data_IF_288557011585
#
_entry.id   IF_288557011585
#
_cell.length_a   1.000
_cell.length_b   1.000
_cell.length_c   1.000
_cell.angle_alpha   90.00
_cell.angle_beta   90.00
_cell.angle_gamma   90.00
#
_symmetry.space_group_name_H-M   'P 1'
#
loop_
_entity.id
_entity.type
_entity.pdbx_description
1 polymer ?
#
# COMPACT_ATOMS: atom_id res chain seq x y z
N UNK A 1 14.68 0.51 6.51
CA UNK A 1 13.44 0.01 7.74
C UNK A 1 12.59 -0.90 6.49
N UNK A 2 11.88 -2.08 7.89
CA UNK A 2 10.99 -3.37 6.70
C UNK A 2 9.98 -3.17 7.68
N UNK A 3 8.50 -3.36 6.91
CA UNK A 3 7.38 -3.43 8.07
C UNK A 3 6.61 -4.04 7.04
N UNK A 4 5.97 -5.19 7.69
CA UNK A 4 5.30 -6.60 7.38
C UNK A 4 4.03 -6.42 7.81
N UNK A 5 2.66 -6.77 7.18
CA UNK A 5 1.54 -6.70 7.50
C UNK A 5 0.67 -8.04 6.64
N UNK A 6 0.04 -8.59 7.24
CA UNK A 6 -0.52 -10.17 7.11
C UNK A 6 -1.99 -9.86 6.78
N UNK A 7 -1.99 -10.08 5.54
CA UNK A 7 -3.93 -10.33 5.61
C UNK A 7 -4.64 -11.05 6.87
N UNK A 8 -6.09 -10.45 6.85
CA UNK A 8 -6.58 -11.59 8.29
C UNK A 8 -6.55 -12.60 8.14
N UNK A 9 -6.59 -13.51 6.66
CA UNK A 9 -6.78 -14.54 6.66
C UNK A 9 -5.45 -15.38 6.47
N UNK A 10 -4.56 -15.13 6.79
CA UNK A 10 -2.69 -15.17 6.50
C UNK A 10 -2.95 -15.70 5.19
N UNK A 11 -3.07 -15.37 3.82
CA UNK A 11 -3.26 -15.87 2.58
C UNK A 11 -2.02 -14.89 1.95
N UNK A 12 -1.90 -13.80 2.26
CA UNK A 12 -0.69 -13.28 1.74
C UNK A 12 -0.19 -11.93 2.88
N UNK A 13 1.26 -11.03 2.21
CA UNK A 13 1.16 -10.39 3.11
C UNK A 13 1.81 -9.29 2.71
N UNK A 14 1.77 -7.85 3.10
CA UNK A 14 1.88 -7.04 2.48
C UNK A 14 3.58 -6.33 3.02
N UNK A 15 4.45 -5.97 1.99
CA UNK A 15 5.88 -6.00 2.94
C UNK A 15 6.28 -4.65 2.13
N UNK A 16 6.30 -3.76 3.36
CA UNK A 16 6.79 -2.33 2.90
C UNK A 16 8.29 -2.39 3.04
N UNK A 17 9.12 -1.67 2.26
CA UNK A 17 10.74 -1.44 2.45
C UNK A 17 10.86 -0.12 2.10
N UNK A 18 11.59 0.52 3.17
CA UNK A 18 12.11 2.09 3.22
C UNK A 18 13.37 1.79 2.95
N UNK A 19 14.34 2.23 2.19
CA UNK A 19 15.58 2.82 2.44
C UNK A 19 16.04 4.27 2.17
N UNK A 20 16.66 4.37 3.29
CA UNK A 20 17.16 5.68 3.91
C UNK A 20 18.32 6.51 3.34
N UNK A 21 18.97 5.31 2.50
CA UNK A 21 20.21 6.30 0.81
C UNK A 21 19.99 5.41 0.22
N UNK A 22 19.56 6.09 -1.18
CA UNK A 22 20.27 5.36 -2.71
C UNK A 22 22.06 5.75 -2.52
N UNK A 23 22.54 4.94 -3.00
CA UNK A 23 23.81 4.86 -3.27
C UNK A 23 24.75 5.59 -4.50
N UNK A 24 23.54 6.05 -5.24
CA UNK A 24 23.29 6.34 -6.83
C UNK A 24 23.45 8.21 -6.37
N UNK A 25 22.86 8.65 -4.93
CA UNK A 25 23.23 10.27 -5.29
C UNK A 25 22.10 11.35 -5.52
N UNK A 26 20.86 10.38 -6.08
CA UNK A 26 20.08 11.10 -7.01
C UNK A 26 18.70 11.47 -5.95
N UNK A 27 18.55 10.63 -4.64
CA UNK A 27 17.12 10.55 -3.94
C UNK A 27 17.78 10.56 -2.12
N UNK A 28 17.60 12.02 -1.75
CA UNK A 28 18.11 12.41 -0.46
C UNK A 28 17.52 11.80 0.45
N UNK A 29 16.20 11.06 0.27
CA UNK A 29 14.93 10.70 0.71
C UNK A 29 15.17 9.10 1.03
N UNK A 30 15.76 8.33 -0.17
CA UNK A 30 15.60 7.22 0.09
C UNK A 30 14.23 6.74 -1.09
N UNK A 31 14.01 5.32 -1.36
CA UNK A 31 13.02 4.81 -1.97
C UNK A 31 12.23 3.49 -1.33
N UNK A 32 11.10 3.94 -1.32
CA UNK A 32 9.90 3.27 -0.53
C UNK A 32 9.58 1.91 -1.56
N UNK A 33 9.38 0.94 -1.40
CA UNK A 33 8.62 0.22 -1.97
C UNK A 33 7.65 -0.91 -1.47
N UNK A 34 6.49 -1.16 -1.98
CA UNK A 34 5.51 -1.69 -1.53
C UNK A 34 5.36 -3.28 -2.58
N UNK A 35 5.63 -4.62 -1.74
CA UNK A 35 5.63 -5.93 -2.74
C UNK A 35 4.75 -6.69 -1.75
N UNK A 36 3.73 -7.48 -2.58
CA UNK A 36 2.37 -8.67 -2.00
C UNK A 36 2.98 -9.93 -2.25
N UNK A 37 3.30 -10.68 -1.32
CA UNK A 37 3.73 -12.30 -1.53
C UNK A 37 2.60 -12.82 -1.30
N UNK A 38 1.85 -14.10 -1.45
CA UNK A 38 0.89 -14.60 -0.98
C UNK A 38 2.05 -15.85 -0.04
N UNK A 39 1.42 -16.32 1.33
CA UNK A 39 1.55 -17.44 2.17
C UNK A 39 2.24 -19.21 1.23
N UNK A 40 1.78 -19.22 0.15
CA UNK A 40 1.88 -20.36 -0.44
C UNK A 40 2.94 -20.41 -1.31
N UNK A 41 3.67 -18.99 -1.67
CA UNK A 41 4.62 -18.31 -2.21
C UNK A 41 4.48 -18.66 -3.71
N UNK A 42 3.44 -19.14 -4.08
CA UNK A 42 3.10 -19.26 -5.49
C UNK A 42 3.06 -17.81 -6.71
N UNK A 43 2.84 -16.54 -5.60
CA UNK A 43 2.44 -15.38 -6.03
C UNK A 43 3.61 -14.40 -5.48
N UNK A 44 4.68 -13.39 -5.72
CA UNK A 44 5.14 -12.23 -5.47
C UNK A 44 5.17 -11.11 -6.65
N UNK A 45 4.69 -10.16 -6.48
CA UNK A 45 4.66 -8.85 -7.45
C UNK A 45 4.89 -7.52 -6.15
N UNK A 46 5.74 -6.63 -7.06
CA UNK A 46 5.88 -5.50 -6.34
C UNK A 46 4.30 -4.43 -6.59
N UNK A 47 3.61 -3.93 -5.71
CA UNK A 47 3.11 -3.24 -6.04
C UNK A 47 2.95 -2.25 -7.03
N UNK A 48 2.57 -2.07 -8.27
CA UNK A 48 2.22 -0.91 -9.18
C UNK A 48 1.72 0.36 -8.52
N UNK A 49 2.27 1.45 -8.10
CA UNK A 49 1.36 2.68 -7.51
C UNK A 49 1.41 3.62 -8.99
N UNK A 50 -0.06 4.32 -8.92
CA UNK A 50 -0.31 4.88 -9.88
C UNK A 50 0.14 6.38 -9.86
N UNK A 51 1.28 7.02 -8.69
CA UNK A 51 1.97 8.17 -8.11
C UNK A 51 3.08 7.71 -7.87
N UNK A 52 4.25 8.12 -8.24
CA UNK A 52 5.82 8.75 -7.82
C UNK A 52 5.81 9.44 -6.63
N UNK A 53 6.10 8.26 -5.14
CA UNK A 53 6.52 9.21 -4.30
C UNK A 53 6.33 8.35 -3.19
N UNK A 54 6.52 8.87 -1.81
CA UNK A 54 6.50 8.19 -0.34
C UNK A 54 5.28 7.37 -0.03
N UNK A 55 5.07 6.17 0.49
CA UNK A 55 3.91 5.33 0.93
C UNK A 55 3.31 6.17 2.16
N UNK A 56 2.36 6.24 2.12
CA UNK A 56 1.62 7.30 3.58
C UNK A 56 1.02 6.23 4.49
N UNK A 57 0.17 5.37 3.67
CA UNK A 57 -0.32 4.36 4.45
C UNK A 57 -1.07 3.09 3.30
N UNK A 58 -0.92 1.92 3.89
CA UNK A 58 -1.24 0.18 3.49
C UNK A 58 -2.19 -0.12 4.37
N UNK A 59 -3.14 -0.72 3.91
CA UNK A 59 -4.29 -1.30 4.65
C UNK A 59 -5.07 -2.40 4.34
N UNK A 60 -5.07 -3.44 5.19
CA UNK A 60 -5.88 -4.80 4.53
C UNK A 60 -7.41 -4.32 4.71
N UNK A 61 -8.03 -4.71 3.53
CA UNK A 61 -9.60 -5.01 3.91
C UNK A 61 -10.07 -5.84 5.39
N UNK A 62 -10.65 -6.08 5.87
CA UNK A 62 -11.10 -7.25 6.84
C UNK A 62 -11.51 -8.43 6.58
N UNK A 63 -12.29 -8.73 4.71
CA UNK A 63 -12.86 -9.85 4.32
C UNK A 63 -10.82 -10.34 4.07
N UNK A 64 -9.99 -9.93 4.30
CA UNK A 64 -8.76 -10.16 3.13
C UNK A 64 -7.91 -10.47 1.67
N UNK A 65 -9.49 -10.01 0.77
CA UNK A 65 -9.53 -10.06 -0.12
C UNK A 65 -8.83 -8.83 -0.94
N UNK A 66 -8.38 -7.63 -0.44
CA UNK A 66 -8.41 -6.44 -0.76
C UNK A 66 -7.08 -5.57 -0.26
N UNK A 67 -6.80 -4.58 -0.89
CA UNK A 67 -6.02 -3.80 0.42
C UNK A 67 -6.06 -2.20 -0.27
N UNK A 68 -5.47 -0.82 0.65
CA UNK A 68 -6.02 0.08 -0.37
C UNK A 68 -4.84 1.00 0.49
N UNK A 69 -3.97 1.23 -0.62
CA UNK A 69 -2.31 1.84 -0.70
C UNK A 69 -2.73 3.44 -1.32
N UNK A 70 -2.24 4.24 0.34
CA UNK A 70 -2.26 5.66 -0.27
C UNK A 70 -0.57 6.22 -0.57
N UNK A 71 -0.52 6.50 -1.95
CA UNK A 71 0.90 6.73 -2.07
C UNK A 71 1.23 8.11 -2.78
N UNK A 72 2.58 8.30 -2.89
CA UNK A 72 2.64 9.73 -3.98
C UNK A 72 2.89 10.82 -3.46
N UNK A 73 3.11 12.10 -3.86
CA UNK A 73 4.01 13.71 -3.64
C UNK A 73 2.48 14.41 -3.25
N UNK A 74 2.48 15.08 -2.65
CA UNK A 74 0.58 15.44 -2.07
C UNK A 74 0.32 16.34 -2.87
N UNK A 75 -0.83 15.95 -3.64
CA UNK A 75 -1.66 15.62 -3.24
C UNK A 75 -1.56 14.07 -3.52
N UNK A 76 -2.16 13.47 -2.24
CA UNK A 76 -1.28 11.88 -2.41
C UNK A 76 -2.49 11.19 -2.97
N UNK A 77 -2.36 10.23 -3.73
CA UNK A 77 -3.44 9.17 -4.84
C UNK A 77 -4.04 8.09 -3.45
N UNK A 78 -5.19 7.49 -3.87
CA UNK A 78 -5.33 6.91 -2.48
C UNK A 78 -6.15 5.53 -4.03
N UNK A 79 -5.53 4.39 -3.89
CA UNK A 79 -5.79 3.42 -5.07
C UNK A 79 -6.26 2.11 -3.45
N UNK A 80 -7.42 1.15 -4.44
CA UNK A 80 -7.84 -0.14 -3.87
C UNK A 80 -7.07 -1.34 -4.96
N UNK A 81 -6.41 -2.20 -4.19
CA UNK A 81 -5.65 -3.67 -5.06
C UNK A 81 -6.61 -4.72 -4.70
N UNK A 82 -7.21 -5.71 -6.03
CA UNK A 82 -6.93 -7.01 -5.82
C UNK A 82 -5.82 -8.01 -4.46
N UNK A 83 -6.15 -9.38 -4.93
CA UNK A 83 -5.15 -10.19 -4.37
C UNK A 83 -3.89 -10.52 -5.48
N UNK A 84 -4.13 -10.29 -6.50
CA UNK A 84 -2.88 -9.59 -7.56
C UNK A 84 -2.31 -8.93 -7.70
N UNK A 85 -2.53 -7.95 -6.86
CA UNK A 85 -1.76 -6.16 -6.96
C UNK A 85 -2.05 -5.31 -7.95
N UNK A 86 -3.03 -6.33 -8.51
CA UNK A 86 -4.15 -5.21 -9.83
C UNK A 86 -4.89 -4.24 -9.11
N UNK A 87 -4.91 -2.61 -9.52
CA UNK A 87 -5.73 -1.60 -9.19
C UNK A 87 -6.79 -1.92 -9.60
N UNK A 88 -7.89 -1.70 -8.69
CA UNK A 88 -9.52 -2.09 -9.10
C UNK A 88 -10.52 -0.75 -9.16
N UNK A 89 -10.03 0.36 -8.14
CA UNK A 89 -10.48 1.28 -8.33
C UNK A 89 -9.53 2.39 -7.63
N UNK A 90 -9.55 4.22 -8.02
CA UNK A 90 -9.34 4.63 -7.45
C UNK A 90 -9.89 5.76 -7.03
N UNK A 91 -9.77 6.09 -5.61
CA UNK A 91 -10.08 6.95 -5.18
C UNK A 91 -10.13 8.39 -5.48
N UNK A 92 -8.78 9.15 -6.25
CA UNK A 92 -8.54 10.10 -6.88
C UNK A 92 -7.13 10.89 -6.00
N UNK A 93 -7.18 11.66 -6.23
CA UNK A 93 -5.90 12.64 -5.53
C UNK A 93 -6.74 13.23 -4.15
N UNK A 94 -5.69 13.42 -3.27
CA UNK A 94 -6.32 14.07 -1.98
C UNK A 94 -5.17 14.21 -0.97
N UNK A 95 -5.54 14.94 -0.10
CA UNK A 95 -5.06 15.73 1.36
C UNK A 95 -5.22 14.59 2.48
N UNK A 96 -4.83 12.90 2.05
CA UNK A 96 -5.08 11.61 2.68
C UNK A 96 -3.64 11.17 2.90
N UNK A 97 -3.65 10.58 4.68
CA UNK A 97 -2.09 9.73 4.92
C UNK A 97 -2.81 8.83 6.02
N UNK A 98 -4.00 8.35 6.16
CA UNK A 98 -5.04 7.53 6.84
C UNK A 98 -5.81 6.60 6.70
N UNK A 99 -5.83 5.38 6.51
CA UNK A 99 -6.69 4.60 5.74
C UNK A 99 -7.37 3.68 7.73
N UNK A 100 -8.93 3.61 7.42
CA UNK A 100 -9.50 2.72 8.57
C UNK A 100 -10.95 2.61 7.74
N UNK A 101 -11.04 0.73 8.00
CA UNK A 101 -11.79 0.30 7.34
C UNK A 101 -12.83 0.12 8.67
N UNK A 102 -14.26 -0.31 7.95
CA UNK A 102 -15.45 -0.68 8.98
C UNK A 102 -15.10 -2.05 8.76
N UNK A 103 -15.31 -2.66 10.25
CA UNK A 103 -15.41 -4.07 10.60
C UNK A 103 -15.44 -4.83 9.92
N UNK A 104 -16.93 -4.62 9.26
CA UNK A 104 -17.52 -5.48 8.14
C UNK A 104 -16.94 -5.36 6.89
N UNK A 105 -16.41 -4.79 6.47
CA UNK A 105 -15.52 -4.30 4.98
C UNK A 105 -16.11 -3.65 4.29
N UNK A 106 -17.67 -3.39 4.64
CA UNK A 106 -18.45 -2.24 3.65
C UNK A 106 -17.98 -1.16 3.40
N UNK A 107 -17.67 -0.12 4.26
CA UNK A 107 -17.15 0.93 4.59
C UNK A 107 -15.61 1.53 4.63
N UNK A 108 -15.17 2.21 3.87
CA UNK A 108 -13.73 2.49 4.49
C UNK A 108 -13.93 4.74 4.24
N UNK A 109 -13.15 4.78 5.37
CA UNK A 109 -12.51 6.11 5.50
C UNK A 109 -10.74 6.57 5.39
N UNK A 110 -10.86 7.69 4.15
CA UNK A 110 -9.85 8.05 4.15
C UNK A 110 -9.56 9.50 4.86
N UNK A 111 -8.73 9.74 5.26
CA UNK A 111 -8.38 11.29 6.10
C UNK A 111 -7.07 11.56 6.12
N UNK A 112 -7.15 12.98 6.17
CA UNK A 112 -5.69 13.36 6.42
C UNK A 112 -5.26 14.36 7.52
N UNK A 113 -4.19 14.39 7.92
CA UNK A 113 -3.66 15.80 8.99
C UNK A 113 -2.87 16.75 8.15
#
# INVERSE_FOLDING_TARGET
>A
DVSIKWSPAGSAVLVYTHTTVDTTGDSYYGSTGLHMVHADGQFECGVPMQAEGPISAAEWSPNGRQFVVIAGRMPATATLYDMKARPEFSFGTGHRSVISWSPHGRFLCLAGF
#
